data_IF_443966916263
#
_entry.id   IF_443966916263
#
_cell.length_a   1.000
_cell.length_b   1.000
_cell.length_c   1.000
_cell.angle_alpha   90.00
_cell.angle_beta   90.00
_cell.angle_gamma   90.00
#
_symmetry.space_group_name_H-M   'P 1'
#
loop_
_entity.id
_entity.type
_entity.pdbx_description
1 polymer ?
#
# COMPACT_ATOMS: atom_id res chain seq x y z
N UNK A 1 16.00 -49.17 34.68
CA UNK A 1 15.18 -48.78 33.66
C UNK A 1 15.04 -47.40 33.67
N UNK A 2 15.80 -46.22 32.74
CA UNK A 2 15.07 -44.90 32.16
C UNK A 2 14.06 -45.05 31.20
N UNK A 3 12.68 -44.43 31.21
CA UNK A 3 11.72 -44.56 30.62
C UNK A 3 12.48 -43.89 29.58
N UNK A 4 11.83 -44.06 27.73
CA UNK A 4 12.57 -43.87 27.15
C UNK A 4 11.75 -42.51 26.34
N UNK A 5 12.33 -41.17 26.63
CA UNK A 5 11.49 -39.82 26.13
C UNK A 5 10.52 -40.06 24.99
N UNK A 6 9.39 -39.74 24.58
CA UNK A 6 8.65 -39.73 23.28
C UNK A 6 9.20 -38.79 22.40
N UNK A 7 9.53 -39.02 21.15
CA UNK A 7 9.74 -37.79 19.73
C UNK A 7 8.93 -36.36 19.83
N UNK A 8 9.29 -35.44 20.43
CA UNK A 8 9.05 -34.47 20.04
C UNK A 8 9.44 -33.48 21.77
N UNK A 9 9.76 -34.41 22.98
CA UNK A 9 9.62 -34.19 24.47
C UNK A 9 11.24 -33.04 24.75
N UNK A 10 12.31 -33.35 23.61
CA UNK A 10 13.27 -32.61 23.73
C UNK A 10 13.65 -31.07 24.31
N UNK A 11 12.64 -30.04 23.99
CA UNK A 11 12.40 -28.96 24.13
C UNK A 11 11.60 -28.60 25.64
N UNK A 12 11.40 -29.45 26.15
CA UNK A 12 10.49 -29.27 27.63
C UNK A 12 11.42 -30.06 28.86
N UNK A 13 11.76 -29.79 29.67
CA UNK A 13 12.37 -29.62 30.72
C UNK A 13 11.86 -29.26 32.36
N UNK A 14 12.27 -29.56 33.53
CA UNK A 14 11.72 -29.05 34.80
C UNK A 14 12.56 -28.33 35.31
N UNK A 15 11.97 -26.85 35.97
CA UNK A 15 13.18 -26.21 36.68
C UNK A 15 13.32 -26.50 38.00
N UNK A 16 14.54 -26.18 38.73
CA UNK A 16 14.54 -26.23 40.20
C UNK A 16 14.04 -25.19 40.80
N UNK A 17 12.88 -24.45 40.59
CA UNK A 17 11.16 -24.32 41.34
C UNK A 17 10.66 -24.65 41.30
N UNK A 18 10.65 -25.85 40.70
CA UNK A 18 9.39 -27.06 40.52
C UNK A 18 8.86 -26.48 39.27
N UNK A 19 8.45 -25.66 38.72
CA UNK A 19 7.92 -25.56 37.44
C UNK A 19 8.24 -26.04 35.97
N UNK A 20 7.42 -26.59 35.28
CA UNK A 20 7.98 -27.17 33.87
C UNK A 20 7.95 -25.69 32.47
N UNK A 21 9.17 -26.00 31.79
CA UNK A 21 9.04 -24.72 30.70
C UNK A 21 9.69 -25.68 29.70
N UNK A 22 8.90 -25.16 28.42
CA UNK A 22 9.15 -25.42 27.22
C UNK A 22 9.92 -24.53 26.20
N UNK A 23 10.95 -24.65 25.42
CA UNK A 23 11.34 -23.86 24.43
C UNK A 23 10.74 -24.19 22.85
N UNK A 24 10.64 -22.72 22.56
CA UNK A 24 10.37 -22.90 21.02
C UNK A 24 11.08 -21.60 20.15
N UNK A 25 11.35 -22.00 18.95
CA UNK A 25 11.92 -20.68 18.24
C UNK A 25 10.45 -19.97 17.76
N UNK A 26 10.50 -18.63 18.07
CA UNK A 26 9.31 -17.54 18.10
C UNK A 26 9.82 -16.43 16.61
N UNK A 27 10.43 -16.63 15.78
CA UNK A 27 11.34 -16.05 14.52
C UNK A 27 12.68 -16.36 14.39
N UNK A 28 13.14 -15.54 13.55
CA UNK A 28 14.16 -14.95 13.34
C UNK A 28 14.83 -13.35 13.32
N UNK A 29 15.75 -13.18 13.68
CA UNK A 29 15.84 -11.78 13.45
C UNK A 29 16.50 -11.36 12.21
N UNK A 30 16.07 -9.94 11.55
CA UNK A 30 15.74 -9.46 10.30
C UNK A 30 16.78 -9.26 9.61
N UNK A 31 17.95 -8.99 10.44
CA UNK A 31 19.21 -8.05 10.18
C UNK A 31 20.51 -9.39 10.63
N UNK A 32 20.47 -10.25 11.11
CA UNK A 32 21.63 -11.13 11.73
C UNK A 32 21.44 -12.17 11.33
N UNK A 33 19.78 -12.55 11.12
CA UNK A 33 19.62 -14.41 10.53
C UNK A 33 19.55 -14.89 12.06
N UNK A 34 19.94 -14.68 13.19
CA UNK A 34 19.91 -15.30 14.34
C UNK A 34 18.38 -15.85 14.83
N UNK A 35 17.86 -16.95 15.15
CA UNK A 35 17.16 -17.54 15.88
C UNK A 35 16.36 -16.50 17.24
N UNK A 36 15.39 -16.38 17.54
CA UNK A 36 14.39 -15.92 18.63
C UNK A 36 14.29 -16.82 19.39
N UNK A 37 14.49 -17.31 20.47
CA UNK A 37 13.62 -18.23 21.02
C UNK A 37 13.25 -17.67 22.21
N UNK A 38 11.80 -18.18 22.55
CA UNK A 38 11.23 -17.87 23.85
C UNK A 38 10.67 -19.23 24.29
N UNK A 39 9.79 -19.40 25.77
CA UNK A 39 9.98 -19.95 26.89
C UNK A 39 8.36 -19.81 27.03
N UNK A 40 8.03 -21.07 27.48
CA UNK A 40 6.79 -21.23 27.88
C UNK A 40 6.54 -22.16 29.18
N UNK A 41 5.64 -21.63 30.25
CA UNK A 41 6.16 -21.89 31.98
C UNK A 41 4.31 -22.88 32.11
N UNK A 42 4.33 -23.67 33.05
CA UNK A 42 3.17 -24.51 33.77
C UNK A 42 3.68 -25.34 34.68
N UNK A 43 2.90 -25.47 35.21
CA UNK A 43 3.08 -26.51 36.59
C UNK A 43 3.10 -27.86 36.41
N UNK A 44 2.51 -28.16 35.47
CA UNK A 44 2.54 -29.74 35.26
C UNK A 44 3.42 -29.81 33.46
N UNK A 45 3.41 -30.88 33.35
CA UNK A 45 4.32 -31.40 32.18
C UNK A 45 3.28 -31.24 30.59
N UNK A 46 2.36 -31.92 30.82
CA UNK A 46 0.58 -31.53 30.03
C UNK A 46 0.48 -30.29 29.30
N UNK A 47 0.71 -29.14 30.60
CA UNK A 47 0.03 -28.20 30.71
C UNK A 47 1.56 -27.10 29.69
N UNK A 48 2.33 -27.79 29.97
CA UNK A 48 3.51 -26.96 29.40
C UNK A 48 3.74 -27.84 28.08
N UNK A 49 3.57 -28.74 27.47
CA UNK A 49 3.04 -29.36 25.96
C UNK A 49 2.14 -28.80 25.30
N UNK A 50 1.03 -28.62 26.10
CA UNK A 50 -0.50 -27.99 25.21
C UNK A 50 0.16 -26.25 24.80
N UNK A 51 0.56 -25.69 25.59
CA UNK A 51 1.13 -24.45 25.70
C UNK A 51 2.35 -24.42 24.42
N UNK A 52 3.19 -25.10 24.78
CA UNK A 52 4.62 -24.89 23.86
C UNK A 52 3.53 -25.50 22.52
N UNK A 53 2.54 -26.65 21.89
CA UNK A 53 1.91 -26.69 20.84
C UNK A 53 1.49 -25.51 20.07
N UNK A 54 0.65 -24.76 21.11
CA UNK A 54 -0.05 -23.64 20.87
C UNK A 54 1.05 -22.37 20.51
N UNK A 55 1.79 -22.31 21.26
CA UNK A 55 3.10 -21.26 20.87
C UNK A 55 4.01 -21.43 19.75
N UNK A 56 4.01 -22.70 19.64
CA UNK A 56 5.09 -23.23 17.74
C UNK A 56 3.85 -22.81 17.05
N UNK A 57 2.41 -23.15 16.84
CA UNK A 57 1.21 -22.67 15.72
C UNK A 57 1.47 -21.53 15.99
N UNK A 58 1.46 -20.34 16.99
CA UNK A 58 1.54 -18.81 16.84
C UNK A 58 2.88 -18.46 16.05
N UNK A 59 3.87 -19.19 16.55
CA UNK A 59 5.16 -18.95 15.89
C UNK A 59 5.68 -19.46 14.11
N UNK A 60 4.97 -20.18 13.96
CA UNK A 60 4.45 -20.36 12.51
C UNK A 60 4.37 -19.57 11.70
N UNK A 61 5.32 -18.06 12.36
CA UNK A 61 4.96 -17.04 11.13
C UNK A 61 6.22 -17.74 10.63
N UNK A 62 5.22 -17.91 9.28
CA UNK A 62 5.72 -18.93 8.08
C UNK A 62 7.03 -18.24 7.17
N UNK A 63 7.70 -19.07 6.95
CA UNK A 63 9.57 -18.97 6.51
C UNK A 63 9.29 -17.69 5.46
N UNK A 64 9.77 -16.23 5.61
CA UNK A 64 9.92 -15.55 4.35
C UNK A 64 11.03 -15.66 3.66
N UNK A 65 11.94 -16.72 4.02
CA UNK A 65 13.12 -17.28 3.49
C UNK A 65 13.37 -17.96 2.06
N UNK A 66 12.12 -18.79 2.47
CA UNK A 66 11.68 -19.65 0.88
C UNK A 66 10.38 -18.89 -0.15
N UNK A 67 10.79 -17.85 -0.24
CA UNK A 67 10.27 -16.83 -1.61
C UNK A 67 10.92 -17.40 -2.79
N UNK A 68 12.23 -17.92 -2.52
CA UNK A 68 13.32 -18.06 -3.95
C UNK A 68 12.55 -19.64 -4.37
N UNK A 69 11.64 -20.08 -3.64
CA UNK A 69 10.76 -21.51 -4.06
C UNK A 69 9.71 -21.79 -4.49
N UNK A 70 8.68 -20.72 -4.46
CA UNK A 70 7.90 -20.53 -4.69
C UNK A 70 7.31 -19.90 -6.04
N UNK A 71 6.68 -20.17 -6.89
CA UNK A 71 5.85 -19.14 -8.05
C UNK A 71 5.19 -18.23 -7.48
N UNK A 72 5.02 -17.19 -8.04
CA UNK A 72 3.43 -16.38 -7.35
C UNK A 72 2.59 -16.59 -7.51
N UNK A 73 1.82 -17.48 -7.80
CA UNK A 73 0.13 -18.03 -7.14
C UNK A 73 0.56 -18.79 -5.96
N UNK A 74 1.72 -19.93 -5.84
CA UNK A 74 1.81 -20.56 -4.77
C UNK A 74 1.68 -19.49 -3.35
N UNK A 75 2.43 -18.26 -4.07
CA UNK A 75 3.26 -17.43 -2.55
C UNK A 75 1.87 -16.70 -2.55
N UNK A 76 0.73 -16.30 -3.53
CA UNK A 76 0.40 -15.61 -3.12
C UNK A 76 -1.61 -16.23 -2.44
N UNK A 77 -1.59 -17.33 -2.72
CA UNK A 77 -2.21 -18.40 -1.90
C UNK A 77 -2.16 -17.97 -0.28
N UNK A 78 -0.73 -18.74 0.16
CA UNK A 78 -0.22 -19.07 1.01
C UNK A 78 -0.42 -17.32 1.80
N UNK A 79 0.15 -16.57 0.93
CA UNK A 79 -0.09 -14.87 1.84
C UNK A 79 -1.45 -14.74 1.89
N UNK A 80 -2.54 -15.13 1.19
CA UNK A 80 -3.91 -15.02 1.67
C UNK A 80 -4.38 -15.31 2.39
N UNK A 81 -4.38 -16.75 2.58
CA UNK A 81 -4.67 -17.76 3.54
C UNK A 81 -4.32 -17.69 5.11
N UNK A 82 -2.93 -17.12 5.07
CA UNK A 82 -2.27 -17.36 6.42
C UNK A 82 -1.67 -15.84 7.26
N UNK A 83 -2.37 -15.08 6.03
CA UNK A 83 -1.78 -13.26 6.24
C UNK A 83 -2.70 -12.17 6.26
N UNK A 84 -3.48 -12.52 4.80
CA UNK A 84 -4.37 -11.63 4.60
C UNK A 84 -5.66 -11.88 5.47
N UNK A 85 -6.64 -12.88 5.33
CA UNK A 85 -7.67 -13.35 5.19
C UNK A 85 -7.95 -13.20 6.43
N UNK A 86 -6.79 -13.63 7.67
CA UNK A 86 -7.43 -13.53 9.25
C UNK A 86 -7.70 -12.38 9.54
N UNK A 87 -7.14 -11.19 9.08
CA UNK A 87 -7.43 -9.68 9.56
C UNK A 87 -8.12 -8.33 8.90
N UNK A 88 -8.84 -9.68 7.56
CA UNK A 88 -9.54 -8.83 6.54
C UNK A 88 -10.98 -9.03 6.87
N UNK A 89 -11.83 -7.84 6.39
CA UNK A 89 -13.47 -8.13 6.77
C UNK A 89 -13.65 -8.80 5.50
N UNK A 90 -14.85 -9.72 5.80
CA UNK A 90 -15.01 -11.23 4.56
C UNK A 90 -14.90 -9.93 2.75
N UNK A 91 -15.80 -9.07 2.65
CA UNK A 91 -16.13 -8.69 1.84
C UNK A 91 -14.86 -8.03 0.64
N UNK A 92 -13.59 -7.74 1.58
CA UNK A 92 -12.23 -7.31 1.48
C UNK A 92 -11.51 -8.80 1.19
N UNK A 93 -11.45 -9.82 2.20
CA UNK A 93 -10.90 -10.84 1.61
C UNK A 93 -11.59 -11.69 0.29
N UNK A 94 -12.81 -11.79 0.33
CA UNK A 94 -13.58 -12.42 -0.96
C UNK A 94 -13.01 -11.66 -2.22
N UNK A 95 -12.42 -9.99 -2.27
CA UNK A 95 -12.58 -9.28 -3.22
C UNK A 95 -10.69 -9.37 -3.57
N UNK A 96 -9.73 -9.35 -2.49
CA UNK A 96 -8.88 -10.11 -2.75
C UNK A 96 -8.26 -11.60 -3.30
N UNK A 97 -9.30 -12.68 -2.78
CA UNK A 97 -9.63 -13.92 -3.41
C UNK A 97 -9.43 -13.84 -4.74
N UNK A 98 -10.57 -12.68 -5.33
CA UNK A 98 -10.76 -13.01 -6.98
C UNK A 98 -9.84 -12.42 -7.77
N UNK A 99 -9.19 -10.81 -6.90
CA UNK A 99 -8.00 -11.14 -7.23
C UNK A 99 -6.94 -11.93 -7.45
N UNK A 100 -6.52 -12.49 -7.08
CA UNK A 100 -5.45 -13.51 -7.15
C UNK A 100 -6.02 -14.64 -7.98
N UNK A 101 -7.19 -15.23 -8.26
CA UNK A 101 -7.91 -16.45 -8.47
C UNK A 101 -7.60 -16.07 -9.85
N UNK A 102 -8.73 -15.13 -10.27
CA UNK A 102 -9.38 -14.58 -11.23
C UNK A 102 -8.32 -13.06 -12.48
N UNK A 103 -7.52 -12.65 -12.26
CA UNK A 103 -6.67 -12.15 -12.73
C UNK A 103 -4.56 -12.01 -12.39
N UNK A 104 -4.62 -12.49 -11.42
CA UNK A 104 -3.01 -12.69 -11.04
C UNK A 104 -2.63 -13.91 -11.25
N UNK A 105 -2.85 -15.13 -10.60
CA UNK A 105 -2.60 -16.09 -10.92
C UNK A 105 -2.43 -16.32 -12.57
N UNK A 106 -3.14 -16.82 -13.20
CA UNK A 106 -3.92 -17.26 -14.67
C UNK A 106 -2.90 -16.20 -15.64
N UNK A 107 -2.30 -15.42 -15.44
CA UNK A 107 -1.42 -14.23 -16.51
C UNK A 107 0.35 -14.64 -15.72
N UNK A 108 0.42 -14.86 -14.49
CA UNK A 108 2.04 -14.45 -13.75
C UNK A 108 2.01 -15.78 -13.00
N UNK A 109 0.70 -16.73 -12.52
CA UNK A 109 1.35 -16.92 -11.24
C UNK A 109 2.13 -18.28 -10.95
N UNK A 110 2.40 -18.92 -12.39
CA UNK A 110 3.41 -19.60 -12.46
C UNK A 110 5.14 -19.44 -12.74
N UNK A 111 4.98 -17.88 -12.72
CA UNK A 111 6.36 -17.31 -12.40
C UNK A 111 7.48 -17.43 -11.18
N UNK A 112 8.40 -17.86 -10.76
CA UNK A 112 8.55 -18.02 -10.22
C UNK A 112 8.96 -16.35 -9.46
N UNK A 113 9.52 -16.16 -8.22
CA UNK A 113 8.92 -15.45 -7.16
C UNK A 113 10.55 -14.33 -7.44
N UNK A 114 11.46 -14.77 -7.71
CA UNK A 114 12.27 -14.49 -8.18
C UNK A 114 13.13 -14.03 -9.46
N UNK A 115 12.00 -14.08 -10.36
CA UNK A 115 12.31 -13.65 -11.54
C UNK A 115 10.99 -12.29 -12.12
N UNK A 116 10.17 -11.93 -11.00
CA UNK A 116 9.06 -11.03 -10.55
C UNK A 116 9.90 -9.68 -11.01
N UNK A 117 9.84 -8.89 -11.70
CA UNK A 117 10.62 -7.79 -11.96
C UNK A 117 9.49 -6.77 -11.90
N UNK A 118 9.37 -5.18 -11.89
CA UNK A 118 8.38 -4.12 -12.12
C UNK A 118 8.66 -4.12 -13.66
N UNK A 119 9.65 -4.59 -14.55
CA UNK A 119 9.80 -4.43 -15.91
C UNK A 119 8.39 -5.35 -17.09
N UNK A 120 8.34 -5.33 -17.89
CA UNK A 120 7.51 -6.23 -19.08
C UNK A 120 8.62 -7.75 -19.32
N UNK A 121 8.32 -8.31 -19.91
CA UNK A 121 9.06 -9.35 -20.77
C UNK A 121 10.44 -9.05 -21.31
N UNK A 122 10.23 -7.76 -22.08
CA UNK A 122 11.23 -7.30 -22.67
C UNK A 122 12.33 -6.66 -21.75
N UNK A 123 12.33 -6.67 -20.64
CA UNK A 123 12.88 -5.64 -19.65
C UNK A 123 12.77 -4.10 -19.54
N UNK A 124 11.23 -3.48 -20.44
CA UNK A 124 11.18 -2.20 -20.31
C UNK A 124 10.22 -1.97 -19.11
N UNK A 125 9.69 -0.31 -18.99
CA UNK A 125 8.78 -0.25 -18.17
C UNK A 125 7.49 -0.66 -18.52
N UNK A 126 6.66 -1.29 -17.56
CA UNK A 126 5.39 -1.90 -18.42
C UNK A 126 4.55 -0.51 -18.10
N UNK A 127 4.02 0.04 -18.96
CA UNK A 127 3.03 1.01 -19.45
C UNK A 127 2.07 0.41 -19.28
N UNK A 128 1.20 0.19 -18.28
CA UNK A 128 -0.33 0.25 -18.92
C UNK A 128 -1.45 1.00 -18.83
N UNK A 129 -2.32 0.43 -19.93
CA UNK A 129 -3.20 1.61 -20.13
C UNK A 129 -4.19 1.45 -19.13
N UNK A 130 -4.59 2.41 -18.88
CA UNK A 130 -5.78 2.67 -17.60
C UNK A 130 -6.94 1.94 -17.47
N UNK A 131 -7.38 1.48 -16.47
CA UNK A 131 -8.72 0.24 -16.22
C UNK A 131 -10.21 0.72 -17.07
N UNK A 132 -10.04 2.25 -16.88
CA UNK A 132 -11.23 2.94 -18.03
C UNK A 132 -10.83 3.53 -18.93
N UNK A 133 -11.65 3.86 -19.79
CA UNK A 133 -11.69 5.08 -21.57
C UNK A 133 -11.90 6.29 -20.10
N UNK A 134 -12.59 6.42 -19.23
CA UNK A 134 -12.71 7.44 -18.64
C UNK A 134 -11.82 8.39 -17.92
N UNK A 135 -10.17 7.35 -17.95
CA UNK A 135 -9.56 7.59 -16.79
C UNK A 135 -8.08 8.62 -17.93
N UNK A 136 -8.35 8.80 -19.33
CA UNK A 136 -7.61 9.03 -20.33
C UNK A 136 -8.69 10.30 -20.90
N UNK A 137 -7.87 11.41 -19.96
CA UNK A 137 -8.38 12.87 -20.26
C UNK A 137 -7.47 14.03 -20.97
N UNK A 138 -8.08 15.00 -21.02
CA UNK A 138 -7.33 16.03 -22.06
C UNK A 138 -8.02 17.30 -20.34
N UNK A 139 -6.35 17.60 -19.79
CA UNK A 139 -6.44 18.58 -18.95
C UNK A 139 -6.12 20.23 -19.28
N UNK A 140 -6.74 20.85 -19.68
CA UNK A 140 -6.57 22.62 -19.39
C UNK A 140 -5.99 23.09 -18.10
N UNK A 141 -4.40 23.03 -18.49
CA UNK A 141 -3.39 23.66 -17.63
C UNK A 141 -3.20 25.36 -18.05
N UNK A 142 -3.02 26.20 -16.82
CA UNK A 142 -2.35 27.35 -17.04
C UNK A 142 -1.02 27.73 -18.22
N UNK A 143 -1.03 28.88 -18.92
CA UNK A 143 -0.20 29.08 -19.76
C UNK A 143 1.23 29.10 -18.88
N UNK A 144 1.51 28.99 -17.49
CA UNK A 144 2.56 29.68 -16.98
C UNK A 144 2.92 27.90 -16.14
N UNK A 145 2.12 27.07 -16.54
CA UNK A 145 2.49 25.51 -16.42
C UNK A 145 2.83 24.89 -18.05
N UNK A 146 2.31 25.58 -18.94
CA UNK A 146 2.85 25.00 -20.09
C UNK A 146 4.15 25.56 -20.22
N UNK A 147 4.11 26.64 -19.87
CA UNK A 147 5.79 27.35 -20.17
C UNK A 147 7.10 26.68 -19.20
N UNK A 148 7.05 26.10 -17.89
CA UNK A 148 7.41 25.42 -17.03
C UNK A 148 7.32 23.68 -17.88
N UNK A 149 6.48 23.28 -18.30
CA UNK A 149 6.56 22.31 -19.10
C UNK A 149 7.75 22.32 -20.54
N UNK A 150 7.45 23.46 -21.29
CA UNK A 150 8.26 23.64 -22.52
C UNK A 150 9.77 23.77 -21.91
N UNK A 151 9.74 24.57 -20.86
CA UNK A 151 11.40 24.24 -20.42
C UNK A 151 11.85 23.49 -19.66
N UNK A 152 10.78 22.17 -19.50
CA UNK A 152 11.23 21.00 -18.70
C UNK A 152 11.80 20.18 -20.24
N UNK A 153 11.21 20.13 -21.00
CA UNK A 153 11.38 19.36 -22.29
C UNK A 153 12.09 20.13 -22.87
N UNK A 154 12.84 20.92 -23.09
CA UNK A 154 13.96 21.56 -23.76
C UNK A 154 15.79 20.91 -23.25
N UNK A 155 15.17 20.65 -21.92
CA UNK A 155 16.63 19.85 -21.31
C UNK A 155 16.95 18.77 -21.77
N UNK A 156 16.00 17.92 -22.67
CA UNK A 156 15.58 16.63 -23.08
C UNK A 156 15.07 16.71 -24.33
N UNK A 157 14.93 17.26 -25.44
CA UNK A 157 13.59 17.46 -26.74
C UNK A 157 14.09 15.88 -27.32
N UNK A 158 15.02 15.16 -27.48
CA UNK A 158 14.95 13.90 -28.30
C UNK A 158 14.63 12.37 -27.04
N UNK A 159 13.93 12.76 -25.83
CA UNK A 159 13.72 11.72 -24.90
C UNK A 159 12.30 11.46 -25.42
N UNK A 160 11.04 10.43 -25.21
CA UNK A 160 10.30 10.04 -25.30
C UNK A 160 9.27 10.69 -24.10
N UNK A 161 9.84 10.89 -22.74
CA UNK A 161 9.74 11.00 -21.91
C UNK A 161 9.46 12.54 -21.09
N UNK A 162 8.44 13.58 -21.09
CA UNK A 162 8.84 14.84 -19.96
C UNK A 162 9.36 14.64 -18.79
N UNK A 163 9.50 13.83 -18.14
CA UNK A 163 10.39 13.92 -16.67
C UNK A 163 11.16 12.60 -16.62
N UNK A 164 12.37 12.45 -17.56
CA UNK A 164 13.15 11.57 -17.50
C UNK A 164 13.59 11.62 -16.43
N UNK A 165 14.26 10.29 -15.53
CA UNK A 165 15.19 9.88 -14.57
C UNK A 165 16.58 10.37 -14.65
N UNK A 166 17.60 11.20 -14.12
CA UNK A 166 18.77 11.38 -14.48
C UNK A 166 19.75 10.18 -14.20
N UNK A 167 19.32 9.13 -13.87
CA UNK A 167 19.99 7.76 -13.59
C UNK A 167 19.72 6.99 -14.78
N UNK A 168 18.67 6.69 -15.61
CA UNK A 168 18.32 5.84 -16.28
C UNK A 168 18.17 6.47 -17.25
N UNK A 169 17.77 7.57 -17.71
CA UNK A 169 16.87 8.43 -19.07
C UNK A 169 15.45 8.08 -19.58
N UNK A 170 14.73 7.17 -18.26
CA UNK A 170 13.51 6.18 -18.30
C UNK A 170 12.55 7.26 -17.48
N UNK A 171 11.22 7.03 -17.34
CA UNK A 171 10.59 7.50 -16.48
C UNK A 171 10.99 6.84 -14.71
N UNK A 172 10.56 7.64 -14.27
CA UNK A 172 10.71 7.46 -12.63
C UNK A 172 10.30 6.42 -11.91
N UNK A 173 10.74 5.91 -11.11
CA UNK A 173 9.81 4.96 -10.53
C UNK A 173 8.93 5.34 -9.51
N UNK A 174 7.77 5.06 -9.28
CA UNK A 174 6.59 6.10 -8.42
C UNK A 174 7.42 6.14 -7.11
N UNK A 175 8.18 4.52 -6.22
CA UNK A 175 8.92 5.82 -5.15
C UNK A 175 9.57 6.56 -4.99
N UNK A 176 10.61 6.68 -6.33
CA UNK A 176 11.67 7.81 -6.62
C UNK A 176 11.13 9.36 -6.46
N UNK A 177 9.53 9.29 -7.00
CA UNK A 177 8.89 10.50 -7.11
C UNK A 177 8.79 10.62 -5.29
N UNK A 178 7.92 9.94 -4.93
CA UNK A 178 7.48 9.97 -2.96
C UNK A 178 8.49 10.16 -2.32
N UNK A 179 9.94 9.58 -2.92
CA UNK A 179 11.17 9.88 -1.78
C UNK A 179 11.91 11.40 -2.56
N UNK A 180 11.81 11.43 -3.54
CA UNK A 180 12.22 13.44 -3.76
C UNK A 180 11.30 14.29 -3.26
N UNK A 181 10.03 13.96 -2.95
CA UNK A 181 8.61 14.70 -2.39
C UNK A 181 9.18 15.07 -1.32
N UNK A 182 9.46 13.71 -0.67
CA UNK A 182 9.38 13.64 0.90
C UNK A 182 10.80 14.88 1.26
N UNK A 183 12.10 14.86 0.38
CA UNK A 183 13.41 15.52 0.71
C UNK A 183 13.28 16.78 0.34
N UNK A 184 12.22 17.36 -0.72
CA UNK A 184 11.72 18.80 -0.68
C UNK A 184 11.02 19.33 0.63
N UNK A 185 9.63 18.61 1.14
CA UNK A 185 9.54 18.89 2.16
C UNK A 185 10.21 19.24 3.29
N UNK A 186 11.07 18.62 3.45
CA UNK A 186 12.39 18.47 4.69
C UNK A 186 13.16 19.69 4.28
N UNK A 187 13.76 20.20 2.57
CA UNK A 187 14.60 21.05 2.81
C UNK A 187 14.01 22.21 2.91
N UNK A 188 12.28 22.30 2.38
CA UNK A 188 11.53 23.29 2.65
C UNK A 188 11.23 23.83 4.47
N UNK A 189 11.61 22.99 4.75
CA UNK A 189 11.21 22.82 6.19
C UNK A 189 9.81 22.39 6.71
N UNK A 190 8.79 21.83 5.73
CA UNK A 190 7.20 21.38 5.59
C UNK A 190 7.51 19.94 6.56
N UNK A 191 5.95 20.23 7.47
CA UNK A 191 5.56 18.90 7.69
C UNK A 191 5.54 17.79 6.56
N UNK A 192 4.88 16.70 7.36
CA UNK A 192 4.57 15.57 6.36
C UNK A 192 3.67 15.80 5.38
N UNK A 193 3.65 15.81 4.32
CA UNK A 193 2.57 15.79 3.18
C UNK A 193 2.94 14.50 2.17
N UNK A 194 2.04 13.76 1.93
CA UNK A 194 1.70 13.28 1.44
C UNK A 194 1.72 13.28 -0.59
N UNK A 195 2.64 12.63 -1.42
CA UNK A 195 2.27 13.33 -2.45
C UNK A 195 0.97 13.13 -3.35
N UNK A 196 0.08 12.85 -3.28
CA UNK A 196 -1.25 12.49 -3.39
C UNK A 196 -2.01 13.64 -2.50
N UNK A 197 -1.36 13.95 -2.00
CA UNK A 197 -2.21 15.21 -0.72
C UNK A 197 -2.47 16.60 -1.82
N UNK A 198 -1.33 16.75 -2.66
CA UNK A 198 -0.99 17.83 -3.55
C UNK A 198 -2.36 18.13 -4.43
N UNK A 199 -2.87 16.56 -4.60
CA UNK A 199 -4.11 16.48 -5.77
C UNK A 199 -5.41 16.78 -4.79
N UNK A 200 -4.95 16.54 -3.35
CA UNK A 200 -6.15 16.84 -2.67
C UNK A 200 -6.21 18.35 -2.48
N UNK A 201 -5.01 19.29 -2.33
CA UNK A 201 -5.07 20.71 -2.23
C UNK A 201 -5.43 21.39 -3.15
N UNK A 202 -5.36 20.82 -4.71
CA UNK A 202 -5.71 21.33 -5.81
C UNK A 202 -7.04 21.18 -6.05
N UNK A 203 -7.79 20.19 -5.23
CA UNK A 203 -9.32 19.63 -5.10
C UNK A 203 -9.96 20.97 -4.38
N UNK A 204 -9.45 20.90 -3.16
CA UNK A 204 -9.87 22.40 -2.16
C UNK A 204 -9.58 23.32 -2.34
N UNK A 205 -9.06 24.06 -3.36
CA UNK A 205 -8.31 25.37 -3.41
C UNK A 205 -9.17 25.33 -4.93
N UNK A 206 -9.57 24.44 -5.59
CA UNK A 206 -10.51 24.91 -6.79
C UNK A 206 -11.91 25.07 -5.96
N UNK A 207 -12.52 24.89 -5.69
CA UNK A 207 -13.46 24.28 -4.72
C UNK A 207 -14.27 25.97 -4.06
N UNK A 208 -13.04 25.82 -3.39
CA UNK A 208 -12.66 27.54 -2.34
C UNK A 208 -12.80 28.75 -3.67
N UNK A 209 -12.23 28.35 -4.51
CA UNK A 209 -12.46 29.48 -5.61
C UNK A 209 -13.54 30.01 -6.88
N UNK A 210 -14.75 28.75 -6.22
CA UNK A 210 -15.78 28.55 -7.04
C UNK A 210 -15.98 27.59 -7.98
N UNK A 211 -15.02 27.04 -8.51
CA UNK A 211 -15.23 26.06 -9.24
C UNK A 211 -15.91 25.53 -8.75
N UNK A 212 -17.39 24.47 -10.62
CA UNK A 212 -18.04 23.88 -9.85
C UNK A 212 -17.49 22.20 -9.79
N UNK A 213 -18.75 21.65 -8.69
CA UNK A 213 -17.80 20.15 -8.13
C UNK A 213 -17.24 19.00 -9.99
N UNK A 214 -18.52 19.83 -10.55
CA UNK A 214 -18.86 18.77 -11.73
C UNK A 214 -17.03 18.43 -12.18
N UNK A 215 -16.83 19.80 -12.80
CA UNK A 215 -16.07 20.66 -13.19
C UNK A 215 -14.64 19.79 -12.67
N UNK A 216 -13.89 20.20 -11.19
CA UNK A 216 -13.14 19.69 -10.63
C UNK A 216 -13.16 17.94 -10.48
N UNK A 217 -14.35 17.24 -10.39
CA UNK A 217 -14.50 15.59 -10.69
C UNK A 217 -13.56 15.56 -12.30
N UNK A 218 -14.12 16.15 -13.18
CA UNK A 218 -13.73 16.19 -14.18
C UNK A 218 -12.48 15.87 -14.40
N UNK A 219 -11.27 17.28 -14.13
CA UNK A 219 -10.11 17.58 -14.12
C UNK A 219 -9.67 16.24 -13.15
N UNK A 220 -9.97 16.09 -11.71
CA UNK A 220 -9.07 15.19 -11.38
C UNK A 220 -9.55 13.53 -12.09
N UNK A 221 -10.51 13.49 -12.98
CA UNK A 221 -11.01 12.41 -13.51
C UNK A 221 -11.41 11.20 -12.37
N UNK A 222 -12.44 11.96 -11.71
CA UNK A 222 -13.04 11.24 -10.89
C UNK A 222 -14.74 10.06 -11.89
N UNK A 223 -14.75 8.89 -11.34
CA UNK A 223 -15.68 8.25 -12.52
C UNK A 223 -17.35 8.90 -11.85
N UNK A 224 -17.24 9.35 -10.57
CA UNK A 224 -18.28 10.08 -10.29
C UNK A 224 -17.90 11.06 -9.32
N UNK A 225 -19.23 11.89 -9.50
CA UNK A 225 -19.07 13.37 -9.03
C UNK A 225 -19.43 13.41 -7.97
N UNK A 226 -20.14 12.49 -7.04
CA UNK A 226 -20.27 11.95 -5.80
C UNK A 226 -18.92 11.87 -5.26
N UNK A 227 -18.29 11.12 -5.33
CA UNK A 227 -16.74 11.03 -4.92
C UNK A 227 -16.23 11.94 -4.61
N UNK A 228 -16.31 13.15 -5.62
CA UNK A 228 -15.45 14.17 -5.43
C UNK A 228 -16.15 15.11 -3.95
N UNK A 229 -17.68 15.18 -4.25
CA UNK A 229 -18.59 15.90 -3.31
C UNK A 229 -18.25 15.44 -1.66
N UNK A 230 -18.26 13.91 -1.43
CA UNK A 230 -17.88 12.84 -0.65
C UNK A 230 -16.42 13.53 0.13
N UNK A 231 -15.89 13.52 -0.63
CA UNK A 231 -14.16 13.75 0.10
C UNK A 231 -13.97 15.33 0.45
N UNK A 232 -14.55 15.96 -0.21
CA UNK A 232 -14.20 17.76 -0.05
C UNK A 232 -15.80 18.27 0.55
N UNK A 233 -16.52 17.49 1.65
CA UNK A 233 -17.82 17.79 2.03
C UNK A 233 -17.33 18.82 2.60
N UNK A 234 -16.32 19.07 3.75
CA UNK A 234 -16.32 20.26 4.59
C UNK A 234 -16.16 22.17 3.56
N UNK A 235 -15.46 21.77 2.58
CA UNK A 235 -15.44 23.00 1.09
C UNK A 235 -17.11 23.03 0.76
N UNK A 236 -17.77 22.12 0.80
CA UNK A 236 -18.71 22.35 -0.33
C UNK A 236 -20.26 22.71 0.47
N UNK A 237 -19.93 22.64 2.72
CA UNK A 237 -20.65 23.33 3.47
C UNK A 237 -20.18 24.87 3.53
N UNK A 238 -19.14 25.43 3.27
CA UNK A 238 -18.85 26.62 3.01
C UNK A 238 -19.66 27.51 2.11
N UNK A 239 -19.48 27.05 0.71
CA UNK A 239 -19.68 26.96 -0.43
C UNK A 239 -21.41 27.76 0.29
N UNK A 240 -21.89 26.40 -0.12
CA UNK A 240 -23.46 27.12 0.63
C UNK A 240 -23.78 27.78 1.97
N UNK A 241 -23.13 28.04 2.90
CA UNK A 241 -23.36 29.12 3.39
C UNK A 241 -23.26 30.30 3.11
N UNK A 242 -21.84 30.78 1.84
CA UNK A 242 -21.36 31.70 1.56
C UNK A 242 -22.52 32.17 0.11
N UNK A 243 -22.95 31.32 -0.60
CA UNK A 243 -24.39 30.89 -1.75
C UNK A 243 -25.72 31.89 -0.83
N UNK A 244 -26.24 31.20 0.48
CA UNK A 244 -26.94 31.82 1.48
C UNK A 244 -26.70 33.18 1.33
N UNK A 245 -25.72 33.86 1.82
CA UNK A 245 -25.65 35.26 1.94
C UNK A 245 -25.96 36.08 1.06
N UNK A 246 -24.80 35.55 -0.49
CA UNK A 246 -25.07 36.04 -1.55
C UNK A 246 -26.57 36.36 -1.72
N UNK A 247 -27.38 35.43 -1.83
CA UNK A 247 -28.70 35.23 -2.20
C UNK A 247 -29.68 35.97 -0.95
N UNK A 248 -29.25 36.15 -0.23
CA UNK A 248 -30.02 36.63 0.59
C UNK A 248 -29.43 38.60 0.20
N UNK A 249 -28.26 39.08 0.60
CA UNK A 249 -27.95 40.24 -0.12
C UNK A 249 -28.10 40.80 -1.49
N UNK A 250 -28.67 39.92 -2.55
CA UNK A 250 -29.42 40.22 -3.51
C UNK A 250 -30.81 40.42 -3.25
N UNK A 251 -31.56 39.59 -2.80
CA UNK A 251 -33.01 39.78 -2.40
C UNK A 251 -33.42 40.81 -1.43
N UNK A 252 -32.30 41.11 -0.60
CA UNK A 252 -32.36 42.79 -0.37
C UNK A 252 -32.29 44.07 -0.73
N UNK A 253 -31.63 43.77 -2.07
CA UNK A 253 -31.22 45.18 -3.03
C UNK A 253 -32.60 45.11 -4.20
N UNK A 254 -33.47 44.03 -4.39
CA UNK A 254 -34.26 44.20 -5.67
C UNK A 254 -36.10 44.10 -4.48
N UNK A 255 -35.72 44.31 -3.14
CA UNK A 255 -36.89 44.54 -2.30
C UNK A 255 -36.63 45.67 -1.69
#
# INVERSE_FOLDING_TARGET
>A
MAKKRANGEGNIRKRKDGRWEGRYTAGYDEKTGKQLIKNVLGKTQAEVKEKLAKAVAEAETVDVRRADEYTLGTWLQTWYELYAKPHLRFSTAEYYRRGIELHITPRIGDIPLKKLTGRNNAGEPDVTRPKTENSIRKISIPQDAVDLLIAEHQKHPSNPWMFPSPKTGEMYHPDSVVNIHKKILKDAGLEHLRFHDLRHTFATLALQNGVDVKTVSSMLGHFDAGFTLRTYTHVTRQMQESAAEKMGNFMAQVM
#
